data_IF_047861485912
#
_entry.id   IF_047861485912
#
_cell.length_a   1.000
_cell.length_b   1.000
_cell.length_c   1.000
_cell.angle_alpha   90.00
_cell.angle_beta   90.00
_cell.angle_gamma   90.00
#
_symmetry.space_group_name_H-M   'P 1'
#
loop_
_entity.id
_entity.type
_entity.pdbx_description
1 polymer ?
#
# COMPACT_ATOMS: atom_id res chain seq x y z
N UNK A 1 -34.60 -36.39 -50.62
CA UNK A 1 -34.53 -36.39 -48.57
C UNK A 1 -32.71 -36.16 -48.59
N UNK A 2 -32.09 -36.84 -49.20
CA UNK A 2 -30.31 -36.50 -48.69
C UNK A 2 -30.19 -35.02 -49.22
N UNK A 3 -30.15 -34.55 -49.46
CA UNK A 3 -30.09 -33.36 -49.95
C UNK A 3 -30.30 -32.12 -48.93
N UNK A 4 -31.65 -32.04 -48.41
CA UNK A 4 -32.27 -31.57 -47.03
C UNK A 4 -31.34 -31.79 -45.60
N UNK A 5 -31.17 -33.20 -45.90
CA UNK A 5 -30.39 -33.29 -44.55
C UNK A 5 -28.95 -33.34 -44.60
N UNK A 6 -28.26 -33.02 -45.45
CA UNK A 6 -26.87 -32.07 -46.07
C UNK A 6 -26.48 -30.96 -45.70
N UNK A 7 -27.93 -30.46 -46.14
CA UNK A 7 -28.21 -28.62 -45.61
C UNK A 7 -28.25 -28.93 -44.24
N UNK A 8 -29.08 -29.39 -43.51
CA UNK A 8 -29.17 -29.28 -42.00
C UNK A 8 -27.93 -29.13 -41.43
N UNK A 9 -27.09 -30.35 -41.45
CA UNK A 9 -25.59 -30.65 -40.87
C UNK A 9 -24.53 -29.23 -41.45
N UNK A 10 -24.75 -29.02 -42.65
CA UNK A 10 -23.74 -27.58 -42.19
C UNK A 10 -24.36 -26.46 -41.78
N UNK A 11 -25.52 -26.43 -41.55
CA UNK A 11 -26.37 -25.06 -40.80
C UNK A 11 -25.75 -25.70 -39.47
N UNK A 12 -25.68 -26.41 -38.79
CA UNK A 12 -25.29 -26.77 -37.32
C UNK A 12 -23.63 -26.51 -37.05
N UNK A 13 -23.04 -26.69 -38.19
CA UNK A 13 -21.80 -26.89 -37.96
C UNK A 13 -20.97 -25.25 -38.09
N UNK A 14 -22.01 -24.47 -38.79
CA UNK A 14 -21.82 -23.14 -39.48
C UNK A 14 -21.86 -22.20 -37.92
N UNK A 15 -23.01 -22.84 -37.02
CA UNK A 15 -23.11 -22.13 -35.74
C UNK A 15 -22.14 -22.47 -34.51
N UNK A 16 -20.77 -22.25 -35.20
CA UNK A 16 -19.97 -21.97 -34.29
C UNK A 16 -19.82 -20.62 -33.18
N UNK A 17 -19.81 -21.31 -31.94
CA UNK A 17 -20.12 -20.30 -30.59
C UNK A 17 -18.87 -19.13 -30.49
N UNK A 18 -19.20 -17.79 -31.05
CA UNK A 18 -18.33 -16.78 -31.26
C UNK A 18 -18.10 -16.03 -29.87
N UNK A 19 -17.01 -16.75 -29.30
CA UNK A 19 -16.66 -16.08 -27.78
C UNK A 19 -16.04 -14.25 -28.42
N UNK A 20 -16.97 -13.55 -27.60
CA UNK A 20 -16.55 -12.15 -28.12
C UNK A 20 -15.17 -12.20 -26.55
N UNK A 21 -13.70 -12.01 -27.23
CA UNK A 21 -12.97 -11.95 -26.57
C UNK A 21 -13.14 -10.52 -25.54
N UNK A 22 -13.60 -10.83 -24.30
CA UNK A 22 -13.75 -9.72 -23.11
C UNK A 22 -12.58 -8.99 -23.04
N UNK A 23 -11.78 -8.01 -23.81
CA UNK A 23 -10.71 -7.07 -22.76
C UNK A 23 -10.75 -6.89 -21.63
N UNK A 24 -10.07 -7.48 -20.57
CA UNK A 24 -10.12 -7.45 -19.04
C UNK A 24 -9.13 -6.76 -18.74
N UNK A 25 -8.92 -5.84 -17.36
CA UNK A 25 -7.54 -4.95 -16.64
C UNK A 25 -7.89 -6.19 -15.52
N UNK A 26 -7.03 -7.22 -15.57
CA UNK A 26 -6.36 -7.92 -14.35
C UNK A 26 -5.26 -7.34 -13.78
N UNK A 27 -4.01 -6.22 -14.31
CA UNK A 27 -3.42 -6.01 -13.30
C UNK A 27 -2.89 -4.31 -13.91
N UNK A 28 -2.97 -3.63 -13.26
CA UNK A 28 -2.59 -2.35 -14.08
C UNK A 28 -1.69 -1.47 -12.82
N UNK A 29 -1.08 -0.34 -13.25
CA UNK A 29 -0.13 0.46 -11.92
C UNK A 29 -0.50 1.82 -12.55
N UNK A 30 -0.35 2.47 -11.37
CA UNK A 30 -0.31 4.02 -11.44
C UNK A 30 1.12 4.87 -11.73
N UNK A 31 1.22 5.49 -12.90
CA UNK A 31 2.58 6.26 -13.42
C UNK A 31 2.40 8.26 -13.44
N UNK A 32 3.18 8.25 -13.81
CA UNK A 32 3.59 9.95 -14.63
C UNK A 32 2.66 10.15 -15.47
N UNK A 33 1.74 11.28 -15.89
CA UNK A 33 1.26 11.34 -17.21
C UNK A 33 2.52 12.17 -18.21
N UNK A 34 3.20 11.83 -19.29
CA UNK A 34 4.56 11.80 -19.47
C UNK A 34 3.83 13.22 -20.41
N UNK A 35 2.42 13.23 -21.09
CA UNK A 35 2.17 14.46 -22.11
C UNK A 35 1.64 16.02 -21.30
N UNK A 36 1.04 15.57 -20.01
CA UNK A 36 0.59 16.38 -18.90
C UNK A 36 0.78 16.65 -17.81
N UNK A 37 1.49 17.94 -17.23
CA UNK A 37 1.91 17.93 -15.77
C UNK A 37 0.86 17.78 -14.93
N UNK A 38 0.99 17.24 -13.72
CA UNK A 38 0.29 17.74 -12.18
C UNK A 38 -0.83 16.25 -13.17
N UNK A 39 -0.76 15.52 -13.56
CA UNK A 39 -2.27 14.80 -14.36
C UNK A 39 -1.08 12.94 -14.09
N UNK A 40 -1.60 12.20 -13.93
CA UNK A 40 -1.11 10.66 -13.79
C UNK A 40 -1.82 10.16 -14.72
N UNK A 41 -1.13 8.51 -15.18
CA UNK A 41 -1.72 7.83 -16.33
C UNK A 41 -1.97 6.72 -15.04
N UNK A 42 -3.01 5.75 -15.85
CA UNK A 42 -3.16 4.49 -15.81
C UNK A 42 -2.79 3.34 -16.50
N UNK A 43 -1.88 2.20 -16.46
CA UNK A 43 -1.32 1.67 -17.17
C UNK A 43 -1.58 0.53 -17.01
N UNK A 44 -2.53 -0.38 -18.11
CA UNK A 44 -2.89 -1.89 -17.73
C UNK A 44 -1.14 -3.09 -18.12
N UNK A 45 -1.33 -3.87 -17.40
CA UNK A 45 -0.02 -4.00 -16.76
C UNK A 45 -0.21 -5.56 -17.07
N UNK A 46 0.74 -6.69 -17.54
CA UNK A 46 0.87 -8.28 -17.07
C UNK A 46 1.27 -8.39 -15.53
N UNK A 47 1.68 -9.79 -15.06
CA UNK A 47 2.53 -9.76 -14.15
C UNK A 47 3.87 -9.58 -13.84
N UNK A 48 4.30 -9.67 -15.06
CA UNK A 48 5.64 -9.05 -15.74
C UNK A 48 6.22 -7.49 -15.47
N UNK A 49 5.23 -7.14 -15.21
CA UNK A 49 4.56 -5.45 -15.53
C UNK A 49 4.72 -4.72 -16.91
N UNK A 50 4.76 -5.68 -18.13
CA UNK A 50 4.98 -4.67 -19.05
C UNK A 50 3.39 -4.55 -19.73
N UNK A 51 3.31 -3.46 -20.44
CA UNK A 51 2.05 -2.90 -20.62
C UNK A 51 1.43 -3.58 -21.78
N UNK A 52 0.18 -3.91 -21.39
CA UNK A 52 -0.53 -4.88 -21.97
C UNK A 52 -1.26 -3.51 -23.73
N UNK A 53 -1.10 -3.62 -24.67
CA UNK A 53 -0.96 -2.79 -25.61
C UNK A 53 -2.50 -3.04 -26.17
N UNK A 54 -2.69 -4.46 -26.43
CA UNK A 54 -4.20 -4.70 -26.47
C UNK A 54 -5.44 -4.82 -25.87
N UNK A 55 -5.22 -3.64 -24.56
CA UNK A 55 -6.14 -3.26 -23.94
C UNK A 55 -6.46 -1.99 -24.39
N UNK A 56 -8.11 -2.03 -24.86
CA UNK A 56 -8.65 -0.77 -25.59
C UNK A 56 -9.65 -0.56 -25.68
N UNK A 57 -10.09 0.71 -25.25
CA UNK A 57 -11.73 0.75 -24.51
C UNK A 57 -12.10 1.84 -23.84
N UNK A 58 -13.32 1.94 -22.72
CA UNK A 58 -13.35 2.96 -21.85
C UNK A 58 -13.58 2.21 -20.82
N UNK A 59 -13.36 1.81 -19.34
CA UNK A 59 -13.43 1.48 -18.32
C UNK A 59 -13.80 2.18 -17.25
N UNK A 60 -14.67 1.73 -16.36
CA UNK A 60 -14.57 1.93 -15.12
C UNK A 60 -13.66 1.76 -14.28
N UNK A 61 -13.26 2.82 -13.07
CA UNK A 61 -12.30 2.92 -11.95
C UNK A 61 -13.33 4.07 -10.69
N UNK A 62 -13.03 3.12 -9.62
CA UNK A 62 -13.40 3.93 -8.64
C UNK A 62 -11.91 4.64 -7.96
N UNK A 63 -11.91 5.60 -8.36
CA UNK A 63 -10.44 6.53 -7.59
C UNK A 63 -10.65 7.68 -6.98
N UNK A 64 -10.04 7.09 -5.31
CA UNK A 64 -10.71 7.55 -4.14
C UNK A 64 -11.79 7.80 -3.47
N UNK A 65 -12.56 6.77 -4.08
CA UNK A 65 -14.61 6.48 -3.82
C UNK A 65 -14.75 7.25 -4.84
N UNK A 66 -14.23 7.91 -5.62
CA UNK A 66 -15.07 8.68 -6.87
C UNK A 66 -15.56 7.76 -7.97
N UNK A 67 -16.26 7.23 -8.78
CA UNK A 67 -16.68 6.37 -10.07
C UNK A 67 -15.82 7.32 -11.17
N UNK A 68 -14.71 7.31 -11.87
CA UNK A 68 -13.90 7.42 -13.37
C UNK A 68 -14.50 6.60 -14.28
N UNK A 69 -14.96 7.81 -15.61
CA UNK A 69 -14.66 6.86 -16.61
C UNK A 69 -13.22 7.17 -17.73
N UNK A 70 -12.50 5.94 -17.39
CA UNK A 70 -10.76 6.45 -17.89
C UNK A 70 -10.83 5.31 -19.58
N UNK A 71 -10.58 6.26 -20.56
CA UNK A 71 -10.15 5.95 -22.05
C UNK A 71 -8.78 5.52 -22.08
N UNK A 72 -8.88 3.66 -22.03
CA UNK A 72 -7.84 2.83 -22.54
C UNK A 72 -7.57 3.17 -24.04
N UNK A 73 -5.94 3.81 -24.20
CA UNK A 73 -5.43 3.51 -25.62
C UNK A 73 -4.03 2.78 -25.47
N UNK A 74 -4.20 1.55 -26.66
CA UNK A 74 -2.63 1.18 -25.62
C UNK A 74 -2.13 0.44 -24.72
N UNK A 75 -3.23 -0.21 -23.58
CA UNK A 75 -3.08 -0.15 -22.22
C UNK A 75 -2.70 0.75 -21.73
N UNK A 76 -2.79 2.29 -21.94
CA UNK A 76 -2.61 3.57 -20.76
C UNK A 76 -4.00 4.28 -21.30
N UNK A 77 -4.34 4.73 -20.10
CA UNK A 77 -5.45 5.88 -19.64
C UNK A 77 -4.86 6.94 -18.88
N UNK A 78 -5.12 8.21 -19.60
CA UNK A 78 -4.92 9.50 -18.60
C UNK A 78 -6.25 9.72 -17.61
N UNK A 79 -5.91 9.99 -16.75
CA UNK A 79 -6.43 10.73 -15.58
C UNK A 79 -6.83 12.07 -15.56
N UNK A 80 -7.27 12.74 -15.73
CA UNK A 80 -7.09 14.44 -16.11
C UNK A 80 -7.14 15.22 -15.17
N UNK A 81 -7.48 14.62 -13.78
CA UNK A 81 -7.54 15.25 -12.64
C UNK A 81 -6.21 15.67 -12.11
N UNK A 82 -6.05 17.11 -12.14
CA UNK A 82 -4.76 17.79 -11.37
C UNK A 82 -4.51 17.59 -10.62
N UNK A 83 -3.39 16.97 -9.54
CA UNK A 83 -3.07 16.99 -8.38
C UNK A 83 -2.42 18.15 -7.70
N UNK A 84 -3.11 19.34 -7.11
CA UNK A 84 -2.02 20.24 -6.66
C UNK A 84 -1.65 19.92 -5.36
N UNK A 85 -1.12 18.82 -4.80
CA UNK A 85 -0.15 18.36 -3.99
C UNK A 85 0.07 16.70 -3.60
N UNK A 86 1.10 16.21 -3.00
CA UNK A 86 1.29 15.03 -3.19
C UNK A 86 0.03 14.61 -2.30
N UNK A 87 -0.53 13.07 -2.86
CA UNK A 87 -1.44 12.65 -2.35
C UNK A 87 -1.90 11.08 -2.33
N UNK A 88 -2.90 10.75 -1.74
CA UNK A 88 -2.90 9.04 -1.74
C UNK A 88 -4.02 8.91 -2.92
N UNK A 89 -3.30 8.10 -3.94
CA UNK A 89 -4.28 7.66 -4.96
C UNK A 89 -4.93 6.21 -5.02
N UNK A 90 -6.13 6.03 -4.14
CA UNK A 90 -6.59 4.45 -4.10
C UNK A 90 -7.29 3.86 -5.89
N UNK A 91 -6.73 3.36 -6.56
CA UNK A 91 -7.30 3.20 -7.76
C UNK A 91 -8.01 1.84 -7.26
N UNK A 92 -9.32 1.59 -8.02
CA UNK A 92 -10.14 0.08 -8.30
C UNK A 92 -10.65 0.01 -8.81
N UNK A 93 -10.39 -1.33 -9.96
CA UNK A 93 -11.26 -1.62 -11.13
C UNK A 93 -11.83 -2.92 -10.46
N UNK A 94 -13.11 -2.46 -11.57
CA UNK A 94 -13.93 -4.28 -11.11
C UNK A 94 -14.06 -4.84 -12.47
N UNK A 95 -14.14 -5.88 -12.95
CA UNK A 95 -14.26 -6.90 -13.85
C UNK A 95 -14.85 -7.72 -13.59
N UNK A 96 -15.26 -9.06 -14.60
CA UNK A 96 -16.28 -9.50 -14.14
C UNK A 96 -15.74 -11.30 -13.28
N UNK A 97 -14.62 -11.05 -13.69
CA UNK A 97 -13.40 -11.77 -12.86
C UNK A 97 -13.20 -11.69 -11.55
N UNK A 98 -13.37 -10.08 -11.22
CA UNK A 98 -12.70 -9.76 -9.46
C UNK A 98 -12.62 -8.47 -9.66
N UNK A 99 -12.20 -7.86 -8.33
CA UNK A 99 -11.94 -6.58 -8.79
C UNK A 99 -9.97 -6.27 -7.83
N UNK A 100 -9.50 -5.65 -9.24
CA UNK A 100 -8.16 -5.53 -8.70
C UNK A 100 -8.62 -4.20 -7.79
N UNK A 101 -7.24 -3.54 -6.76
CA UNK A 101 -7.14 -2.57 -6.00
C UNK A 101 -5.84 -2.62 -6.19
N UNK A 102 -5.18 -0.58 -5.77
CA UNK A 102 -3.83 -0.36 -5.87
C UNK A 102 -4.03 1.01 -5.14
N UNK A 103 -2.95 1.00 -3.84
CA UNK A 103 -2.88 2.55 -3.23
C UNK A 103 -1.20 2.73 -3.92
N UNK A 104 -0.99 3.65 -4.13
CA UNK A 104 0.01 4.83 -4.14
C UNK A 104 -0.06 5.60 -3.07
N UNK A 105 0.74 6.56 -2.91
CA UNK A 105 1.03 7.42 -2.72
C UNK A 105 1.57 8.47 -4.00
N UNK A 106 0.98 9.76 -4.46
CA UNK A 106 1.79 10.49 -5.33
C UNK A 106 2.80 11.51 -5.07
N UNK A 107 3.66 11.46 -4.72
CA UNK A 107 4.64 12.28 -4.24
C UNK A 107 5.03 13.37 -5.54
N UNK A 108 4.36 14.94 -5.38
CA UNK A 108 4.56 15.83 -5.95
C UNK A 108 5.92 16.40 -5.51
N UNK A 109 6.30 17.09 -6.53
CA UNK A 109 7.58 17.33 -6.99
C UNK A 109 8.34 18.57 -7.67
N UNK A 110 8.10 19.63 -7.87
CA UNK A 110 8.45 21.10 -8.58
C UNK A 110 7.26 20.69 -9.72
N UNK A 111 7.52 19.86 -11.09
CA UNK A 111 6.15 20.00 -12.12
C UNK A 111 6.11 18.26 -12.02
N UNK A 112 6.87 17.30 -11.27
CA UNK A 112 7.31 16.40 -11.85
C UNK A 112 5.89 15.39 -10.39
N UNK A 113 5.29 14.42 -10.50
CA UNK A 113 4.76 13.03 -10.29
C UNK A 113 5.47 11.96 -10.19
N UNK A 114 5.53 11.46 -8.58
CA UNK A 114 6.44 10.23 -8.31
C UNK A 114 5.42 9.48 -7.66
N UNK A 115 4.73 8.36 -8.43
CA UNK A 115 3.69 7.45 -7.81
C UNK A 115 4.54 6.12 -7.27
N UNK A 116 4.29 6.39 -5.61
CA UNK A 116 4.84 5.34 -5.01
C UNK A 116 3.79 4.20 -4.46
N UNK A 117 3.96 3.09 -5.22
CA UNK A 117 3.06 1.92 -4.37
C UNK A 117 3.07 1.71 -3.31
N UNK A 118 2.06 1.86 -2.29
CA UNK A 118 2.06 0.84 -0.89
C UNK A 118 1.68 -0.06 -0.57
N UNK A 119 2.60 -0.97 -0.06
CA UNK A 119 2.13 -2.18 0.61
C UNK A 119 0.86 -1.97 1.32
N UNK A 120 -0.11 -3.28 1.31
CA UNK A 120 -1.22 -3.16 2.37
C UNK A 120 -0.57 -3.45 3.93
N UNK A 121 0.35 -4.51 3.66
CA UNK A 121 0.98 -4.79 4.54
C UNK A 121 1.24 -3.84 5.70
N UNK A 122 2.32 -3.19 4.97
CA UNK A 122 2.79 -1.91 5.82
C UNK A 122 1.76 -1.00 6.31
N UNK A 123 0.59 -1.01 5.65
CA UNK A 123 -0.27 -0.20 6.38
C UNK A 123 -1.46 -1.06 7.68
N UNK A 124 -1.15 -2.02 7.97
CA UNK A 124 -1.33 -3.18 9.14
C UNK A 124 0.09 -3.06 10.25
N UNK A 125 1.05 -3.32 9.62
CA UNK A 125 2.27 -3.54 10.61
C UNK A 125 2.33 -2.76 11.01
N UNK A 126 2.58 -1.23 10.68
CA UNK A 126 2.91 0.30 11.12
C UNK A 126 2.14 0.45 12.76
N UNK A 127 1.01 -0.10 12.86
CA UNK A 127 0.06 0.01 14.02
C UNK A 127 0.41 -0.81 14.64
N UNK A 128 0.31 -2.18 13.98
CA UNK A 128 0.80 -3.19 14.99
C UNK A 128 1.73 -3.47 16.25
N UNK A 129 3.07 -2.80 14.70
CA UNK A 129 4.78 -2.62 15.72
C UNK A 129 4.48 -1.47 16.71
N UNK A 130 3.57 -0.46 16.36
CA UNK A 130 3.24 0.90 17.76
C UNK A 130 2.67 0.12 18.90
N UNK A 131 1.62 -1.15 19.00
CA UNK A 131 0.66 -1.77 20.04
C UNK A 131 1.56 -2.41 20.79
N UNK A 132 2.81 -3.17 19.69
CA UNK A 132 3.65 -4.35 20.05
C UNK A 132 4.70 -3.36 20.86
N UNK A 133 5.82 -2.55 20.21
CA UNK A 133 6.17 -1.32 20.92
C UNK A 133 5.78 -1.14 22.69
N UNK A 134 4.22 -0.30 22.30
CA UNK A 134 4.37 0.20 23.75
C UNK A 134 3.86 -1.07 24.76
N UNK A 135 3.30 -2.22 24.11
CA UNK A 135 3.54 -3.18 25.04
C UNK A 135 4.70 -3.81 25.88
N UNK A 136 5.40 -3.48 25.06
CA UNK A 136 7.27 -4.42 25.49
C UNK A 136 7.57 -3.41 26.61
N UNK A 137 7.23 -2.12 26.25
CA UNK A 137 7.98 -0.77 27.20
C UNK A 137 6.93 -0.94 28.57
N UNK A 138 5.77 -1.14 28.59
CA UNK A 138 5.02 -1.31 30.25
C UNK A 138 5.64 -2.86 30.92
N UNK A 139 5.84 -3.86 29.75
CA UNK A 139 6.70 -5.23 30.61
C UNK A 139 8.22 -4.61 30.82
N UNK A 140 8.53 -3.68 30.43
CA UNK A 140 10.14 -3.46 30.81
C UNK A 140 9.94 -2.05 32.36
N UNK A 141 9.61 -1.11 32.36
CA UNK A 141 8.64 -0.72 33.13
C UNK A 141 9.00 -1.47 34.68
N UNK A 142 7.44 -2.35 34.61
CA UNK A 142 6.95 -3.17 35.66
C UNK A 142 8.82 -3.95 36.35
N UNK A 143 8.96 -4.94 35.35
CA UNK A 143 10.18 -5.16 35.88
C UNK A 143 11.37 -4.34 36.01
N UNK A 144 11.66 -3.38 35.23
CA UNK A 144 12.60 -2.14 36.60
C UNK A 144 12.24 -2.06 37.38
N UNK A 145 11.13 -1.53 37.81
CA UNK A 145 10.67 -0.88 39.27
C UNK A 145 10.84 -2.21 40.05
N UNK A 146 10.37 -3.50 39.85
CA UNK A 146 10.39 -4.62 40.79
C UNK A 146 12.46 -5.00 40.93
N UNK A 147 13.04 -4.42 40.02
CA UNK A 147 14.30 -4.86 40.68
C UNK A 147 14.99 -3.10 41.33
N UNK A 148 14.44 -1.95 40.91
CA UNK A 148 14.93 -0.62 41.98
C UNK A 148 14.34 -1.36 43.22
N UNK A 149 13.02 -1.65 43.18
CA UNK A 149 12.69 -2.08 44.46
C UNK A 149 13.66 -3.41 45.13
N UNK A 150 14.06 -4.36 44.52
CA UNK A 150 14.80 -4.98 45.43
C UNK A 150 16.36 -4.54 45.69
N UNK A 151 16.92 -3.70 44.77
CA UNK A 151 18.02 -2.67 44.91
C UNK A 151 18.22 -1.50 46.03
N UNK A 152 16.88 -0.94 46.08
CA UNK A 152 16.38 -0.15 47.37
C UNK A 152 16.64 -0.52 48.85
N UNK A 153 15.67 -1.86 48.65
CA UNK A 153 15.88 -2.77 49.88
C UNK A 153 17.26 -3.43 50.09
N UNK A 154 18.05 -3.56 49.42
CA UNK A 154 19.32 -4.22 49.69
C UNK A 154 20.43 -3.00 49.92
N UNK A 155 20.29 -1.85 49.89
CA UNK A 155 21.10 -0.54 49.99
C UNK A 155 20.58 -0.49 51.45
N UNK A 156 19.48 -0.48 51.30
CA UNK A 156 18.91 0.22 52.89
C UNK A 156 19.20 -0.85 53.92
N UNK A 157 19.20 -2.16 53.82
CA UNK A 157 19.59 -3.39 54.92
C UNK A 157 21.34 -3.49 54.65
N UNK A 158 22.24 -3.11 54.37
CA UNK A 158 23.24 -2.74 54.41
C UNK A 158 24.22 -1.64 54.78
N UNK A 159 23.24 -0.61 55.48
CA UNK A 159 23.59 0.75 55.86
C UNK A 159 23.62 1.79 55.10
N UNK A 160 23.45 1.71 54.52
CA UNK A 160 22.82 2.84 52.94
C UNK A 160 21.32 3.31 53.08
N UNK A 161 21.63 4.25 54.04
CA UNK A 161 20.17 5.02 54.20
C UNK A 161 19.73 5.61 53.06
N UNK A 162 18.35 5.76 52.45
CA UNK A 162 18.09 6.85 50.90
C UNK A 162 18.64 8.05 51.08
N UNK A 163 19.02 9.23 51.66
CA UNK A 163 19.40 10.46 51.82
C UNK A 163 20.84 10.30 51.22
N UNK A 164 21.39 9.46 52.01
CA UNK A 164 22.98 8.79 51.89
C UNK A 164 23.13 8.25 50.51
N UNK A 165 22.32 7.30 49.94
CA UNK A 165 22.32 6.77 48.49
C UNK A 165 22.07 7.58 47.48
N UNK A 166 21.20 8.28 47.44
CA UNK A 166 21.48 9.96 46.16
C UNK A 166 22.73 10.68 46.95
N UNK A 167 23.00 10.92 48.18
CA UNK A 167 24.23 12.12 47.88
C UNK A 167 25.64 10.92 47.42
N UNK A 168 25.53 9.88 47.72
CA UNK A 168 26.69 9.03 47.23
C UNK A 168 26.78 8.66 45.73
N UNK A 169 25.40 8.45 45.06
CA UNK A 169 25.36 8.93 43.97
C UNK A 169 25.63 10.61 43.16
N UNK A 170 25.47 11.16 43.42
CA UNK A 170 25.54 13.13 43.13
C UNK A 170 27.27 13.70 43.12
N UNK A 171 27.73 12.94 44.47
CA UNK A 171 28.93 12.91 44.93
C UNK A 171 29.99 12.13 43.50
N UNK A 172 29.31 11.33 43.35
CA UNK A 172 30.03 10.28 42.34
C UNK A 172 30.02 10.83 41.08
N UNK A 173 28.68 11.46 40.74
CA UNK A 173 28.74 12.13 39.19
C UNK A 173 29.46 13.78 39.42
N UNK A 174 29.71 14.14 40.46
CA UNK A 174 30.10 15.63 40.99
C UNK A 174 32.19 15.11 40.30
N UNK A 175 32.34 14.01 40.98
CA UNK A 175 34.17 13.57 40.43
C UNK A 175 34.15 13.22 39.06
N UNK A 176 32.89 12.93 38.49
CA UNK A 176 33.19 12.65 37.31
C UNK A 176 33.53 14.35 36.21
N UNK A 177 32.54 15.16 36.56
CA UNK A 177 32.28 16.02 36.00
C UNK A 177 33.62 17.45 36.49
N UNK A 178 33.93 16.79 37.45
CA UNK A 178 34.74 17.93 38.24
C UNK A 178 36.74 17.14 37.89
N UNK A 179 36.88 16.19 36.97
CA UNK A 179 38.31 15.72 36.37
C UNK A 179 37.77 16.50 34.99
#
# INVERSE_FOLDING_TARGET
>A
MKKILFTCCLFMIASGFAFADTVSIKHFVVKENPFAKDEIAIVAVDTGKNIQENVNGTFSFTINGFVETLKFEKGTAFFRHKLEKSSFIFARHQNDEGTTSMLYYVYRHDSKLTPVKISWILLIAIPLGLVLIGYLFKRFIIIALIIFCIFLYFNYHNGLSIPTFFQSVLDGLKGIFSS
#
